data_IF_515217674042
#
_entry.id   IF_515217674042
#
_cell.length_a   1.000
_cell.length_b   1.000
_cell.length_c   1.000
_cell.angle_alpha   90.00
_cell.angle_beta   90.00
_cell.angle_gamma   90.00
#
_symmetry.space_group_name_H-M   'P 1'
#
loop_
_entity.id
_entity.type
_entity.pdbx_description
1 polymer ?
#
# COMPACT_ATOMS: atom_id res chain seq x y z
N UNK A 1 35.86 -34.72 1.07
CA UNK A 1 34.51 -35.37 1.21
C UNK A 1 34.33 -34.56 2.53
N UNK A 2 34.59 -34.22 3.41
CA UNK A 2 33.84 -33.65 5.01
C UNK A 2 33.91 -32.10 4.74
N UNK A 3 34.40 -31.17 3.63
CA UNK A 3 34.08 -30.03 3.69
C UNK A 3 32.81 -30.25 3.11
N UNK A 4 32.64 -31.45 1.72
CA UNK A 4 30.96 -31.04 1.57
C UNK A 4 29.85 -31.40 2.27
N UNK A 5 30.42 -32.54 3.60
CA UNK A 5 29.68 -33.16 4.25
C UNK A 5 29.38 -31.94 5.30
N UNK A 6 30.37 -30.92 5.59
CA UNK A 6 29.67 -29.60 6.70
C UNK A 6 29.23 -28.66 5.70
N UNK A 7 29.42 -28.57 4.59
CA UNK A 7 28.61 -27.84 3.99
C UNK A 7 27.09 -28.06 3.91
N UNK A 8 26.45 -29.40 4.08
CA UNK A 8 25.19 -30.00 3.89
C UNK A 8 24.70 -29.84 5.23
N UNK A 9 25.65 -29.73 6.11
CA UNK A 9 24.97 -30.24 7.38
C UNK A 9 24.53 -28.26 7.99
N UNK A 10 25.59 -27.20 7.41
CA UNK A 10 25.15 -26.11 7.33
C UNK A 10 23.70 -25.52 6.90
N UNK A 11 23.72 -26.22 5.68
CA UNK A 11 22.23 -25.51 4.89
C UNK A 11 20.97 -26.67 5.86
N UNK A 12 21.24 -27.35 6.50
CA UNK A 12 20.58 -28.21 7.01
C UNK A 12 20.30 -27.15 8.09
N UNK A 13 21.05 -26.60 9.14
CA UNK A 13 21.13 -26.01 10.53
C UNK A 13 20.48 -24.26 9.75
N UNK A 14 20.68 -23.90 8.80
CA UNK A 14 19.96 -22.75 8.42
C UNK A 14 18.65 -22.80 7.90
N UNK A 15 18.05 -23.71 7.47
CA UNK A 15 16.63 -24.03 6.99
C UNK A 15 15.69 -24.21 8.65
N UNK A 16 16.47 -25.27 9.37
CA UNK A 16 15.86 -25.08 10.96
C UNK A 16 15.87 -23.72 11.40
N UNK A 17 17.21 -23.18 11.55
CA UNK A 17 17.08 -21.80 11.92
C UNK A 17 16.26 -20.69 11.57
N UNK A 18 15.82 -20.64 10.38
CA UNK A 18 15.01 -20.02 9.45
C UNK A 18 13.74 -20.26 10.01
N UNK A 19 12.98 -21.82 10.02
CA UNK A 19 12.17 -22.07 10.91
C UNK A 19 11.44 -21.84 11.86
N UNK A 20 12.67 -22.07 12.96
CA UNK A 20 12.52 -21.51 14.42
C UNK A 20 12.32 -19.52 14.68
N UNK A 21 12.93 -18.86 13.98
CA UNK A 21 12.83 -17.96 13.88
C UNK A 21 11.18 -17.53 13.30
N UNK A 22 10.89 -18.05 12.38
CA UNK A 22 9.60 -17.83 11.82
C UNK A 22 8.67 -18.48 12.91
N UNK A 23 8.90 -19.10 13.57
CA UNK A 23 7.86 -20.12 14.76
C UNK A 23 8.38 -18.97 15.28
N UNK A 24 9.18 -18.51 16.28
CA UNK A 24 9.37 -16.82 17.16
C UNK A 24 8.22 -16.42 16.54
N UNK A 25 8.50 -15.65 15.55
CA UNK A 25 7.55 -14.50 15.17
C UNK A 25 6.01 -14.80 14.89
N UNK A 26 5.69 -15.94 14.79
CA UNK A 26 4.28 -16.26 15.14
C UNK A 26 4.20 -16.38 16.56
N UNK A 27 4.63 -17.04 17.55
CA UNK A 27 3.96 -17.18 18.66
C UNK A 27 4.32 -16.10 19.41
N UNK A 28 5.06 -14.63 18.83
CA UNK A 28 4.85 -13.30 19.70
C UNK A 28 4.11 -12.46 18.60
N UNK A 29 3.18 -13.17 18.01
CA UNK A 29 1.57 -12.62 16.90
C UNK A 29 1.91 -11.96 15.73
N UNK A 30 3.57 -11.92 15.54
CA UNK A 30 3.88 -11.12 14.39
C UNK A 30 2.71 -11.98 13.13
N UNK A 31 1.73 -11.66 12.29
CA UNK A 31 1.22 -12.37 11.51
C UNK A 31 1.66 -12.11 10.33
N UNK A 32 3.10 -12.75 9.88
CA UNK A 32 3.52 -12.23 8.53
C UNK A 32 1.99 -12.72 7.47
N UNK A 33 1.28 -11.85 7.56
CA UNK A 33 0.15 -12.07 6.51
C UNK A 33 0.19 -10.87 5.94
N UNK A 34 0.56 -10.72 4.28
CA UNK A 34 0.00 -9.19 4.01
C UNK A 34 0.39 -7.80 4.05
N UNK A 35 1.63 -7.66 4.89
CA UNK A 35 2.78 -6.82 4.40
C UNK A 35 3.56 -6.65 3.30
N UNK A 36 3.46 -7.41 2.18
CA UNK A 36 4.20 -7.10 0.93
C UNK A 36 4.43 -5.70 0.33
N UNK A 37 4.18 -4.54 0.83
CA UNK A 37 4.69 -3.43 0.46
C UNK A 37 5.16 -2.14 1.19
N UNK A 38 5.27 -2.99 2.49
CA UNK A 38 5.58 -1.24 3.41
C UNK A 38 4.97 -0.41 3.27
N UNK A 39 3.79 -0.25 2.69
CA UNK A 39 3.01 0.96 2.27
C UNK A 39 2.05 0.40 3.81
N UNK A 40 1.88 -0.51 3.86
CA UNK A 40 0.15 -1.27 5.40
C UNK A 40 1.43 -0.13 6.95
N UNK A 41 2.89 -0.57 6.62
CA UNK A 41 3.74 0.18 8.02
C UNK A 41 3.65 1.52 7.75
N UNK A 42 3.88 2.49 6.86
CA UNK A 42 4.28 4.02 6.59
C UNK A 42 2.93 4.45 6.58
N UNK A 43 1.56 3.89 6.33
CA UNK A 43 -0.03 4.21 7.19
C UNK A 43 -0.18 3.97 8.39
N UNK A 44 0.30 2.90 8.76
CA UNK A 44 0.06 2.11 10.31
C UNK A 44 0.70 3.36 11.00
N UNK A 45 1.90 3.87 10.79
CA UNK A 45 2.44 4.44 11.74
C UNK A 45 2.15 5.87 11.80
N UNK A 46 1.14 6.47 10.88
CA UNK A 46 0.35 7.88 11.13
C UNK A 46 -0.89 7.10 11.71
N UNK A 47 -1.00 6.38 11.87
CA UNK A 47 -2.84 6.09 13.06
C UNK A 47 -2.08 5.69 14.13
N UNK A 48 -2.82 6.00 15.17
CA UNK A 48 -3.14 5.14 16.49
C UNK A 48 -3.17 4.00 16.44
N UNK A 49 -2.49 3.06 17.87
CA UNK A 49 -2.61 1.53 17.44
C UNK A 49 -3.99 1.00 17.40
N UNK A 50 -4.80 1.64 18.12
CA UNK A 50 -6.32 1.10 18.37
C UNK A 50 -7.06 1.33 16.48
N UNK A 51 -6.36 2.03 15.85
CA UNK A 51 -7.26 2.57 14.46
C UNK A 51 -5.98 1.86 13.17
N UNK A 52 -4.95 1.36 13.48
CA UNK A 52 -4.42 0.64 13.19
C UNK A 52 -4.49 -0.77 12.31
N UNK A 53 -6.09 -0.78 12.66
CA UNK A 53 -6.45 -2.46 12.30
C UNK A 53 -6.82 -2.70 10.97
N UNK A 54 -6.43 -3.61 10.63
CA UNK A 54 -6.11 -4.11 8.96
C UNK A 54 -7.65 -3.70 8.13
N UNK A 55 -8.50 -3.48 8.55
CA UNK A 55 -10.66 -3.49 8.21
C UNK A 55 -10.13 -1.59 7.80
N UNK A 56 -9.77 -1.35 8.74
CA UNK A 56 -9.61 0.49 8.79
C UNK A 56 -8.55 1.08 7.68
N UNK A 57 -7.47 -0.01 7.71
CA UNK A 57 -6.41 0.67 6.86
C UNK A 57 -7.08 0.05 5.56
N UNK A 58 -7.67 -0.93 5.06
CA UNK A 58 -8.27 -1.08 3.76
C UNK A 58 -9.59 -0.24 3.39
N UNK A 59 -10.10 0.06 4.49
CA UNK A 59 -11.31 1.26 4.14
C UNK A 59 -10.91 2.42 4.04
N UNK A 60 -9.47 2.91 4.02
CA UNK A 60 -9.17 4.16 4.03
C UNK A 60 -7.93 3.94 2.56
N UNK A 61 -7.49 2.85 2.01
CA UNK A 61 -7.14 2.27 0.45
C UNK A 61 -8.28 2.63 -0.35
N UNK A 62 -9.58 2.15 0.62
CA UNK A 62 -10.80 2.04 -0.33
C UNK A 62 -11.54 3.30 -0.98
N UNK A 63 -10.81 4.37 0.30
CA UNK A 63 -11.40 5.77 -0.16
C UNK A 63 -10.56 6.24 -1.12
N UNK A 64 -9.58 5.94 -0.96
CA UNK A 64 -8.20 7.10 -1.89
C UNK A 64 -8.55 6.45 -3.40
N UNK A 65 -8.80 5.24 -3.03
CA UNK A 65 -8.31 4.92 -4.66
C UNK A 65 -9.68 5.10 -5.12
N UNK A 66 -10.91 4.89 -4.63
CA UNK A 66 -12.51 6.08 -5.17
C UNK A 66 -12.41 7.01 -5.55
N UNK A 67 -11.37 7.95 -4.83
CA UNK A 67 -11.35 9.43 -5.46
C UNK A 67 -10.48 9.42 -6.21
N UNK A 68 -9.66 8.87 -6.49
CA UNK A 68 -8.29 8.75 -7.89
C UNK A 68 -9.48 7.71 -9.34
N UNK A 69 -10.07 7.08 -8.93
CA UNK A 69 -10.74 6.39 -10.10
C UNK A 69 -11.52 7.48 -10.42
N UNK A 70 -12.38 8.43 -9.31
CA UNK A 70 -13.08 9.18 -10.18
C UNK A 70 -12.89 10.63 -10.54
N UNK A 71 -11.87 10.88 -9.90
CA UNK A 71 -11.18 12.01 -10.57
C UNK A 71 -10.34 11.95 -11.60
N UNK A 72 -9.34 10.80 -12.12
CA UNK A 72 -9.30 10.18 -13.71
C UNK A 72 -10.53 10.17 -14.87
N UNK A 73 -11.39 9.50 -14.20
CA UNK A 73 -12.52 9.40 -14.60
C UNK A 73 -13.57 10.67 -15.64
N UNK A 74 -13.49 11.67 -14.72
CA UNK A 74 -14.35 13.09 -14.72
C UNK A 74 -13.37 13.81 -15.24
N UNK A 75 -11.36 13.92 -15.21
CA UNK A 75 -11.83 15.42 -15.17
C UNK A 75 -9.95 14.89 -15.77
N UNK A 76 -10.49 14.41 -17.17
CA UNK A 76 -9.54 14.16 -18.22
C UNK A 76 -8.33 14.84 -18.64
N UNK A 77 -9.10 16.23 -18.75
CA UNK A 77 -8.42 17.29 -19.83
C UNK A 77 -7.46 18.37 -18.76
N UNK A 78 -7.90 17.97 -17.65
CA UNK A 78 -7.35 19.22 -16.47
C UNK A 78 -5.94 18.70 -16.54
N UNK A 79 -5.29 19.81 -15.12
CA UNK A 79 -3.99 19.66 -15.41
C UNK A 79 -3.39 18.86 -14.08
N UNK A 80 -2.56 18.38 -14.28
CA UNK A 80 -2.27 16.83 -12.79
C UNK A 80 -2.18 17.47 -11.41
N UNK A 81 -1.47 18.22 -11.23
CA UNK A 81 -2.18 19.34 -9.96
C UNK A 81 -3.33 19.32 -9.41
N UNK A 82 -4.07 20.10 -10.13
CA UNK A 82 -5.65 20.08 -10.50
C UNK A 82 -6.10 18.64 -9.97
N UNK A 83 -5.97 17.84 -10.41
CA UNK A 83 -6.71 16.42 -10.11
C UNK A 83 -6.11 16.08 -9.19
N UNK A 84 -4.80 15.94 -8.79
CA UNK A 84 -4.45 15.91 -7.56
C UNK A 84 -5.19 16.30 -5.95
N UNK A 85 -5.65 17.71 -6.15
CA UNK A 85 -6.01 18.45 -5.71
C UNK A 85 -7.25 17.71 -4.99
N UNK A 86 -8.10 17.81 -6.48
CA UNK A 86 -9.25 17.51 -6.52
C UNK A 86 -9.27 16.08 -5.54
N UNK A 87 -8.57 14.72 -5.74
CA UNK A 87 -8.83 13.92 -5.47
C UNK A 87 -8.65 13.85 -3.54
N UNK A 88 -7.38 14.54 -3.38
CA UNK A 88 -7.27 15.20 -1.87
C UNK A 88 -8.56 15.36 -1.19
N UNK A 89 -9.27 16.55 -1.76
CA UNK A 89 -10.14 17.09 -1.13
C UNK A 89 -11.79 16.11 -0.94
N UNK A 90 -11.76 15.18 -1.81
CA UNK A 90 -12.96 13.87 -1.87
C UNK A 90 -11.91 13.03 -1.10
N UNK A 91 -10.87 12.33 -0.71
CA UNK A 91 -10.56 11.24 -0.39
C UNK A 91 -10.95 11.51 1.22
N UNK A 92 -10.68 13.05 1.69
CA UNK A 92 -10.56 13.78 3.29
C UNK A 92 -12.19 13.95 3.41
N UNK A 93 -12.99 13.60 2.77
CA UNK A 93 -14.09 13.74 3.12
C UNK A 93 -14.81 12.51 3.26
N UNK A 94 -14.74 11.10 2.31
CA UNK A 94 -14.60 10.07 2.78
C UNK A 94 -14.18 9.30 3.95
N UNK A 95 -12.61 9.81 4.14
CA UNK A 95 -12.15 9.32 5.13
C UNK A 95 -12.56 9.62 7.06
N UNK A 96 -13.08 11.79 6.56
CA UNK A 96 -13.98 11.99 7.46
C UNK A 96 -14.96 11.09 8.28
N UNK A 97 -15.43 10.66 6.99
CA UNK A 97 -16.83 9.37 7.48
C UNK A 97 -16.33 8.49 7.92
N UNK A 98 -14.92 7.73 7.69
CA UNK A 98 -14.57 6.83 8.47
C UNK A 98 -15.22 6.30 10.42
N UNK A 99 -15.05 7.96 10.87
CA UNK A 99 -15.39 8.11 12.48
C UNK A 99 -14.08 7.64 13.10
N UNK A 100 -12.98 8.26 12.63
CA UNK A 100 -11.12 7.03 13.00
C UNK A 100 -10.91 8.41 14.37
N UNK A 101 -10.46 7.07 15.55
CA UNK A 101 -9.98 8.50 16.46
C UNK A 101 -8.89 8.83 16.26
N UNK A 102 -7.43 8.78 15.44
CA UNK A 102 -6.76 9.63 14.97
C UNK A 102 -6.60 10.05 13.70
N UNK A 103 -6.90 11.67 13.06
CA UNK A 103 -6.58 12.33 12.03
C UNK A 103 -5.56 11.87 10.96
N UNK A 104 -5.94 11.32 9.77
CA UNK A 104 -4.89 10.77 8.98
C UNK A 104 -4.45 12.11 8.16
N UNK A 105 -2.92 12.55 8.00
CA UNK A 105 -2.23 13.67 7.87
C UNK A 105 -2.76 13.97 6.45
N UNK A 106 -2.69 15.25 5.51
CA UNK A 106 -2.89 15.54 4.48
C UNK A 106 -1.57 14.99 3.29
N UNK A 107 -0.52 15.15 3.79
CA UNK A 107 1.03 14.49 3.36
C UNK A 107 0.53 12.94 2.77
N UNK A 108 0.07 12.65 4.14
CA UNK A 108 0.18 10.84 4.38
C UNK A 108 -1.34 10.49 2.70
N UNK A 109 -2.58 11.07 2.81
CA UNK A 109 -3.46 10.96 2.07
C UNK A 109 -2.61 10.74 0.72
N UNK A 110 -2.17 12.27 -0.21
CA UNK A 110 -1.43 12.85 -0.73
C UNK A 110 -0.23 11.17 -1.32
N UNK A 111 0.57 11.06 -0.31
CA UNK A 111 0.88 10.08 -0.64
C UNK A 111 0.53 8.91 -1.12
N UNK A 112 -0.60 8.60 -0.42
CA UNK A 112 -1.73 7.88 -1.39
C UNK A 112 -2.29 7.51 -2.22
N UNK A 113 -2.64 8.79 -2.88
CA UNK A 113 -3.06 9.38 -3.98
C UNK A 113 -2.11 8.94 -5.27
N UNK A 114 -1.24 9.12 -4.61
CA UNK A 114 0.61 9.27 -5.90
C UNK A 114 0.17 7.57 -5.91
N UNK A 115 0.48 6.57 -5.21
CA UNK A 115 0.21 5.11 -4.99
C UNK A 115 -0.72 4.90 -6.14
N UNK A 116 -1.70 5.75 -5.55
CA UNK A 116 -3.31 4.47 -5.89
C UNK A 116 -2.95 5.41 -7.68
N UNK A 117 -2.40 6.38 -8.02
CA UNK A 117 -2.56 6.78 -9.46
C UNK A 117 -1.15 6.08 -10.15
N UNK A 118 0.08 5.26 -9.90
CA UNK A 118 0.57 4.43 -10.08
C UNK A 118 0.57 3.14 -10.58
N UNK A 119 -1.28 2.62 -9.92
CA UNK A 119 -1.45 1.68 -9.68
C UNK A 119 -2.99 1.38 -10.94
N UNK A 120 -2.95 2.82 -11.41
CA UNK A 120 -4.36 2.75 -12.60
C UNK A 120 -3.50 2.08 -13.49
N UNK A 121 -4.49 1.55 -14.86
CA UNK A 121 -3.73 1.01 -16.32
C UNK A 121 -3.40 2.19 -16.77
N UNK A 122 -2.48 1.90 -17.42
CA UNK A 122 -1.72 2.73 -18.70
C UNK A 122 -3.11 3.60 -19.29
N UNK A 123 -2.95 4.74 -19.54
CA UNK A 123 -4.17 5.43 -20.77
C UNK A 123 -3.64 5.06 -21.68
N UNK A 124 -4.22 3.95 -22.22
CA UNK A 124 -4.20 3.53 -23.72
C UNK A 124 -4.18 4.72 -24.97
N UNK A 125 -3.63 5.72 -24.91
CA UNK A 125 -3.98 5.87 -25.97
C UNK A 125 -2.78 5.31 -27.11
N UNK A 126 -3.29 4.70 -27.79
CA UNK A 126 -3.32 4.34 -29.33
C UNK A 126 -2.98 5.71 -30.02
N UNK A 127 -2.12 6.05 -29.95
CA UNK A 127 -1.44 7.15 -31.32
C UNK A 127 -1.93 6.33 -32.55
N UNK A 128 -3.16 6.23 -32.90
CA UNK A 128 -3.31 6.13 -34.54
C UNK A 128 -2.54 7.27 -35.14
N UNK A 129 -1.35 6.93 -35.81
CA UNK A 129 -0.60 7.84 -36.36
C UNK A 129 -0.69 7.51 -37.92
N UNK A 130 -1.77 8.29 -38.15
CA UNK A 130 -2.54 8.19 -39.79
C UNK A 130 -1.50 8.91 -40.15
N UNK A 131 -0.59 8.53 -41.36
CA UNK A 131 0.29 8.22 -42.16
C UNK A 131 -0.73 9.20 -43.60
N UNK A 132 -0.71 10.70 -43.50
CA UNK A 132 -1.77 10.83 -45.00
C UNK A 132 -0.61 11.14 -45.95
#
# INVERSE_FOLDING_TARGET
MSNIILEYVLIVFLVVGIGYFLYLLRDKGITIKDDYFGITLSILNTLSEEDATHENVKKILRAVSKAVNYVESNYKDEANDIKEQKALDMAQIIIMGLNLNSPITEESIRNLIKLATAFLPPDNKEQIINYK
#
